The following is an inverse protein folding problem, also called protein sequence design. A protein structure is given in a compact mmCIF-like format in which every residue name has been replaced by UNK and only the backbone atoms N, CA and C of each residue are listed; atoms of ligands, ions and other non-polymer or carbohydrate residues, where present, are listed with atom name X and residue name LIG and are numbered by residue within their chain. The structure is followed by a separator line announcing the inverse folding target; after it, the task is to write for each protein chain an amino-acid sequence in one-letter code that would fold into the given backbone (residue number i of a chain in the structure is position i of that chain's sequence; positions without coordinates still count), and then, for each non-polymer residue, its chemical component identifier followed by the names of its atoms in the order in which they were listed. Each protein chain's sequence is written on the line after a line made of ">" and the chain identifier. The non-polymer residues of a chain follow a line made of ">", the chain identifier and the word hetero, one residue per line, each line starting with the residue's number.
data_IF_369878597463
#
_entry.id   IF_369878597463
#
_cell.length_a   1.000
_cell.length_b   1.000
_cell.length_c   1.000
_cell.angle_alpha   90.00
_cell.angle_beta   90.00
_cell.angle_gamma   90.00
#
_symmetry.space_group_name_H-M   'P 1'
#
loop_
_entity.id
_entity.type
_entity.pdbx_description
1 polymer ?
#
# COMPACT_ATOMS: atom_id res chain seq x y z
N UNK A 1 7.60 5.82 13.22
CA UNK A 1 6.73 6.27 12.57
C UNK A 1 7.55 6.32 10.42
N UNK A 2 7.04 6.71 9.77
CA UNK A 2 7.52 7.13 8.11
C UNK A 2 8.46 8.23 8.17
N UNK A 3 8.19 9.28 8.86
CA UNK A 3 9.64 9.97 8.78
C UNK A 3 10.58 9.44 9.24
N UNK A 4 10.97 8.98 10.51
CA UNK A 4 12.17 8.66 10.91
C UNK A 4 12.74 7.71 9.86
N UNK A 5 11.60 6.42 8.95
CA UNK A 5 12.36 5.69 8.07
C UNK A 5 12.88 6.49 6.92
N UNK A 6 12.40 7.27 6.74
CA UNK A 6 12.74 8.34 5.19
C UNK A 6 14.04 8.70 6.19
N UNK A 7 14.30 9.25 6.90
CA UNK A 7 15.24 10.02 7.44
C UNK A 7 16.69 8.69 7.39
N UNK A 8 16.41 7.52 8.46
CA UNK A 8 17.04 6.35 8.03
C UNK A 8 17.54 5.72 6.52
N UNK A 9 16.57 6.32 5.59
CA UNK A 9 17.39 5.72 4.62
C UNK A 9 18.37 6.52 3.92
N UNK A 10 17.70 7.88 4.28
CA UNK A 10 18.37 9.29 3.55
C UNK A 10 20.00 9.24 4.36
N UNK A 11 19.91 8.42 5.70
CA UNK A 11 21.40 8.66 6.15
C UNK A 11 22.06 7.44 5.28
N UNK A 12 21.52 6.42 5.44
CA UNK A 12 22.08 5.36 4.84
C UNK A 12 23.17 5.35 3.08
N UNK A 13 21.83 5.80 2.60
CA UNK A 13 21.83 6.03 0.90
C UNK A 13 22.41 7.38 0.59
N UNK A 14 22.81 8.63 1.18
CA UNK A 14 23.78 9.74 1.33
C UNK A 14 22.77 10.55 0.45
N UNK A 15 21.25 10.55 0.51
CA UNK A 15 20.39 10.92 -0.88
C UNK A 15 19.55 11.58 -0.05
N UNK A 16 18.35 12.78 -0.50
CA UNK A 16 17.12 13.13 -0.21
C UNK A 16 16.13 12.36 -1.04
N UNK A 17 15.09 12.18 0.46
CA UNK A 17 13.98 11.54 -0.43
C UNK A 17 13.05 12.81 -1.09
N UNK A 18 13.17 13.08 -2.13
CA UNK A 18 12.10 14.28 -2.59
C UNK A 18 11.02 14.47 -3.55
N UNK A 19 10.79 12.71 -3.49
CA UNK A 19 9.04 12.54 -4.02
C UNK A 19 8.05 11.66 -3.38
N UNK A 20 8.01 11.98 -1.91
CA UNK A 20 7.16 11.49 -0.89
C UNK A 20 6.43 12.42 -0.58
N UNK A 21 5.20 12.13 -0.34
CA UNK A 21 4.16 13.00 0.08
C UNK A 21 3.54 12.01 1.13
N UNK A 22 3.46 12.97 2.27
CA UNK A 22 2.40 12.07 3.50
C UNK A 22 1.27 12.80 3.91
N UNK A 23 -0.11 12.16 3.55
CA UNK A 23 -1.41 12.81 3.67
C UNK A 23 -1.54 12.34 5.42
N UNK A 24 -1.64 13.40 6.26
CA UNK A 24 -1.43 12.87 8.08
C UNK A 24 -3.00 12.91 8.32
N UNK A 25 -3.55 12.15 7.65
CA UNK A 25 -5.38 11.74 7.71
C UNK A 25 -5.45 10.52 7.40
N UNK A 26 -6.16 9.52 7.90
CA UNK A 26 -6.82 8.32 7.03
C UNK A 26 -8.06 9.15 5.89
N UNK A 27 -7.89 8.32 4.88
CA UNK A 27 -8.32 8.59 3.77
C UNK A 27 -9.02 7.35 3.15
N UNK A 28 -10.59 7.67 2.97
CA UNK A 28 -11.63 6.36 3.06
C UNK A 28 -11.60 6.14 1.67
N UNK A 29 -11.45 5.16 1.03
CA UNK A 29 -11.89 5.26 -0.27
C UNK A 29 -13.24 4.90 -0.46
N UNK A 30 -14.18 4.07 0.18
CA UNK A 30 -15.59 3.86 0.52
C UNK A 30 -16.19 5.09 0.38
N UNK A 31 -15.57 6.35 0.49
CA UNK A 31 -16.13 7.43 0.93
C UNK A 31 -15.61 8.58 -0.41
N UNK A 32 -16.71 9.32 -1.42
CA UNK A 32 -16.24 10.20 -2.60
C UNK A 32 -15.73 11.03 -2.62
N UNK A 33 -16.36 11.97 -1.32
CA UNK A 33 -15.41 13.16 -0.91
C UNK A 33 -13.79 12.92 -0.77
N UNK A 34 -13.33 12.08 0.13
CA UNK A 34 -11.74 11.59 0.21
C UNK A 34 -11.68 11.17 -1.00
N UNK A 35 -11.84 10.14 -1.68
CA UNK A 35 -11.60 10.29 -2.78
C UNK A 35 -11.25 11.36 -4.10
N UNK A 36 -12.10 12.27 -3.85
CA UNK A 36 -12.10 13.37 -4.53
C UNK A 36 -11.12 14.56 -3.66
N UNK A 37 -10.95 14.59 -2.52
CA UNK A 37 -10.04 15.23 -2.08
C UNK A 37 -8.23 14.89 -2.49
N UNK A 38 -8.28 13.02 -2.33
CA UNK A 38 -6.58 12.84 -2.91
C UNK A 38 -6.98 12.84 -4.09
N UNK A 39 -7.56 13.13 -4.94
CA UNK A 39 -7.41 13.38 -6.61
C UNK A 39 -6.77 14.45 -6.62
N UNK A 40 -7.61 15.57 -5.87
CA UNK A 40 -6.97 17.26 -5.85
C UNK A 40 -5.58 17.19 -5.17
N UNK A 41 -5.19 16.95 -3.91
CA UNK A 41 -3.73 16.70 -3.42
C UNK A 41 -2.87 15.95 -4.50
N UNK A 42 -3.01 14.79 -5.15
CA UNK A 42 -2.07 14.27 -6.19
C UNK A 42 -1.70 15.29 -7.61
N UNK A 43 -3.18 16.05 -7.89
CA UNK A 43 -2.93 16.87 -8.79
C UNK A 43 -2.27 19.07 -8.53
N UNK A 44 -2.38 18.67 -7.08
CA UNK A 44 -1.63 19.87 -6.76
C UNK A 44 -0.27 19.44 -7.04
N UNK A 45 0.52 18.30 -6.37
CA UNK A 45 1.89 17.89 -6.32
C UNK A 45 2.32 17.30 -7.87
N UNK A 46 1.52 17.29 -8.88
CA UNK A 46 1.58 17.52 -10.39
C UNK A 46 1.80 18.29 -10.35
N UNK A 47 1.11 19.65 -10.49
CA UNK A 47 1.29 21.13 -10.70
C UNK A 47 2.64 21.75 -9.89
N UNK A 48 3.14 21.48 -8.64
CA UNK A 48 4.10 21.75 -8.46
C UNK A 48 5.28 21.53 -8.52
N UNK A 49 5.78 19.74 -8.71
CA UNK A 49 6.46 19.23 -9.32
C UNK A 49 6.88 19.09 -10.61
N UNK A 50 5.62 19.43 -11.34
CA UNK A 50 5.87 19.31 -13.17
C UNK A 50 5.67 17.70 -13.19
N UNK A 51 5.49 16.58 -12.35
CA UNK A 51 5.58 15.40 -12.36
C UNK A 51 4.47 14.65 -12.37
N UNK A 52 3.83 13.91 -12.74
CA UNK A 52 2.95 12.73 -12.02
C UNK A 52 3.22 12.07 -10.77
N UNK A 53 1.64 11.65 -10.40
CA UNK A 53 1.71 11.16 -9.08
C UNK A 53 1.71 9.46 -9.88
N UNK A 54 2.27 8.48 -9.66
CA UNK A 54 3.15 7.51 -9.89
C UNK A 54 2.19 6.35 -9.18
N UNK A 55 2.87 6.74 -7.99
CA UNK A 55 1.84 5.34 -6.55
C UNK A 55 1.41 6.44 -5.57
N UNK A 56 -0.07 5.48 -5.42
CA UNK A 56 -0.91 6.23 -4.54
C UNK A 56 -0.97 5.01 -2.82
N UNK A 57 -0.21 5.19 -2.07
CA UNK A 57 -0.03 4.02 -0.81
C UNK A 57 -1.32 4.19 0.43
N UNK A 58 -2.35 3.36 0.50
CA UNK A 58 -2.98 3.36 1.93
C UNK A 58 -2.42 1.71 3.00
N UNK A 59 -2.10 2.82 3.92
CA UNK A 59 -1.17 2.20 4.86
C UNK A 59 -1.98 2.65 6.24
N UNK A 60 -2.51 1.43 6.81
CA UNK A 60 -3.57 -0.02 6.25
C UNK A 60 -4.93 -0.08 5.70
N UNK A 61 -5.03 -1.08 4.99
CA UNK A 61 -6.43 -1.10 4.56
C UNK A 61 -7.35 -1.25 5.48
N UNK A 62 -7.03 -1.74 6.80
CA UNK A 62 -8.09 -1.38 8.26
C UNK A 62 -7.83 0.30 8.47
N UNK A 63 -6.94 0.87 8.51
CA UNK A 63 -7.16 2.29 8.97
C UNK A 63 -8.14 3.55 7.73
N UNK A 64 -7.55 2.57 6.75
CA UNK A 64 -8.82 2.89 5.31
C UNK A 64 -9.93 2.73 4.88
N UNK A 65 -10.43 1.77 6.13
CA UNK A 65 -11.90 1.00 5.84
C UNK A 65 -12.97 1.60 6.63
N UNK A 66 -12.54 2.88 7.43
CA UNK A 66 -13.94 3.62 7.60
C UNK A 66 -14.81 3.63 9.03
N UNK A 67 -14.57 2.03 9.96
CA UNK A 67 -15.45 1.07 10.82
C UNK A 67 -15.97 0.44 9.52
N UNK A 68 -16.08 -0.09 8.55
CA UNK A 68 -16.82 -0.68 8.36
C UNK A 68 -16.19 -2.52 8.32
N UNK A 69 -17.30 -3.32 7.68
CA UNK A 69 -16.80 -4.30 8.18
C UNK A 69 -15.45 -5.34 6.92
N UNK A 70 -14.52 -5.50 6.81
CA UNK A 70 -13.24 -6.08 6.02
C UNK A 70 -14.08 -7.71 5.05
N UNK A 71 -14.44 -8.04 6.26
CA UNK A 71 -15.26 -9.59 5.80
C UNK A 71 -16.74 -9.24 4.91
N UNK A 72 -17.31 -8.20 5.16
CA UNK A 72 -18.69 -7.84 4.06
C UNK A 72 -18.39 -7.38 2.88
N UNK A 73 -18.96 -8.54 2.11
CA UNK A 73 -18.89 -8.19 0.65
C UNK A 73 -19.01 -6.73 -0.22
N UNK A 74 -20.23 -6.56 0.18
CA UNK A 74 -20.73 -4.90 0.39
C UNK A 74 -19.35 -4.04 0.44
N UNK A 75 -19.36 -3.51 1.42
CA UNK A 75 -18.20 -2.97 1.95
C UNK A 75 -17.05 -2.66 1.21
N UNK A 76 -16.42 -4.49 1.63
CA UNK A 76 -15.40 -4.53 0.55
C UNK A 76 -15.19 -3.66 -1.23
N UNK A 77 -16.63 -4.44 -1.66
CA UNK A 77 -16.80 -3.49 -3.23
C UNK A 77 -16.98 -1.76 -2.92
N UNK A 78 -17.50 -1.52 -1.77
CA UNK A 78 -17.25 0.26 -2.07
C UNK A 78 -15.97 0.83 -1.67
N UNK A 79 -14.99 0.22 -1.20
CA UNK A 79 -13.50 0.10 -1.22
C UNK A 79 -12.61 -0.10 -2.24
N UNK A 80 -13.08 -0.99 -2.75
CA UNK A 80 -12.56 -1.25 -3.87
C UNK A 80 -12.91 -0.58 -5.44
N UNK A 81 -14.11 -0.10 -5.54
CA UNK A 81 -14.43 0.67 -6.14
C UNK A 81 -13.70 2.42 -6.10
N UNK A 82 -14.17 3.10 -4.70
CA UNK A 82 -12.94 3.76 -4.26
C UNK A 82 -11.41 3.61 -5.15
N UNK A 83 -10.76 2.68 -4.87
CA UNK A 83 -9.30 2.63 -5.40
C UNK A 83 -9.34 2.44 -6.66
N UNK A 84 -10.18 1.64 -7.26
CA UNK A 84 -10.35 1.93 -9.36
C UNK A 84 -10.36 3.09 -9.33
N UNK A 85 -11.47 3.88 -8.49
CA UNK A 85 -11.74 5.69 -8.93
C UNK A 85 -10.39 6.35 -8.81
N UNK A 86 -9.93 5.96 -7.75
CA UNK A 86 -8.35 6.91 -7.65
C UNK A 86 -7.61 6.46 -8.95
N UNK A 87 -7.24 5.30 -9.24
CA UNK A 87 -6.58 4.69 -10.61
C UNK A 87 -7.09 5.60 -11.54
N UNK A 88 -8.55 5.30 -12.00
CA UNK A 88 -8.39 5.75 -13.12
C UNK A 88 -8.42 7.01 -13.23
N UNK A 89 -8.80 8.38 -12.37
CA UNK A 89 -8.30 9.37 -12.38
C UNK A 89 -7.23 10.46 -12.31
N UNK A 90 -6.17 9.61 -11.36
CA UNK A 90 -5.23 10.07 -11.43
C UNK A 90 -3.96 9.08 -12.37
N UNK A 91 -3.91 8.25 -12.89
CA UNK A 91 -3.20 7.10 -13.72
C UNK A 91 -2.26 6.85 -12.29
N UNK A 92 -2.58 6.75 -11.30
CA UNK A 92 -1.14 6.50 -10.12
C UNK A 92 -1.84 4.50 -10.27
N UNK A 93 -0.59 4.11 -9.68
CA UNK A 93 -0.71 2.67 -9.17
C UNK A 93 -1.24 2.51 -7.73
N UNK A 94 -2.45 2.40 -7.04
CA UNK A 94 -2.83 1.94 -5.62
C UNK A 94 -2.58 0.88 -5.32
N UNK A 95 -1.60 1.11 -4.52
CA UNK A 95 -0.96 0.00 -3.27
C UNK A 95 -1.60 -0.34 -2.06
N UNK A 96 -2.42 -1.14 -2.00
CA UNK A 96 -2.93 -0.92 0.01
C UNK A 96 -2.33 -2.03 0.57
N UNK A 97 -1.70 -1.70 1.65
CA UNK A 97 -1.02 -2.62 3.15
C UNK A 97 -2.05 -3.00 3.66
N UNK A 98 -1.79 -4.42 3.99
CA UNK A 98 -2.75 -5.32 4.35
C UNK A 98 -2.22 -5.71 5.31
N UNK A 99 -2.70 -6.45 6.79
CA UNK A 99 -2.01 -7.57 7.60
C UNK A 99 -2.62 -8.81 7.00
N UNK A 100 -1.90 -9.74 7.02
CA UNK A 100 -2.02 -10.98 7.62
C UNK A 100 -2.53 -11.70 8.83
N UNK A 101 -3.73 -12.39 8.60
CA UNK A 101 -4.55 -12.37 10.58
C UNK A 101 -3.02 -13.57 10.63
N UNK A 102 -3.93 -13.94 11.88
CA UNK A 102 -2.57 -14.84 12.94
C UNK A 102 -2.51 -16.22 12.04
N UNK A 103 -3.45 -16.46 11.62
CA UNK A 103 -3.44 -17.85 10.87
C UNK A 103 -2.87 -17.82 8.96
N UNK A 104 -1.06 -17.31 9.07
CA UNK A 104 -1.05 -17.79 7.59
C UNK A 104 -1.29 -18.04 6.56
N UNK A 105 -2.20 -19.62 6.80
CA UNK A 105 -2.39 -20.45 6.25
C UNK A 105 -4.10 -20.22 5.17
N UNK A 106 -4.49 -19.23 6.00
CA UNK A 106 -5.55 -18.45 5.35
C UNK A 106 -5.28 -17.10 4.01
N UNK A 107 -4.61 -16.95 4.63
CA UNK A 107 -4.36 -15.64 3.58
C UNK A 107 -4.68 -14.26 3.68
N UNK A 108 -4.84 -13.08 3.37
CA UNK A 108 -4.89 -12.31 3.68
C UNK A 108 -6.77 -12.14 4.29
N UNK A 109 -6.58 -11.50 5.47
CA UNK A 109 -8.15 -11.60 6.30
C UNK A 109 -8.53 -10.49 5.12
N UNK A 110 -10.14 -11.17 4.97
CA UNK A 110 -11.31 -9.80 4.17
C UNK A 110 -11.91 -10.87 3.20
N UNK A 111 -13.15 -10.48 2.47
CA UNK A 111 -13.30 -10.94 1.18
C UNK A 111 -12.74 -11.19 0.08
N UNK A 112 -13.04 -12.53 -0.38
CA UNK A 112 -12.05 -13.22 -1.24
C UNK A 112 -12.47 -12.70 -2.30
N UNK A 113 -13.56 -10.84 -2.28
CA UNK A 113 -13.34 -10.36 -3.47
C UNK A 113 -12.49 -9.39 -3.84
N UNK A 114 -11.67 -9.26 -2.46
CA UNK A 114 -10.60 -8.10 -2.35
C UNK A 114 -9.54 -9.02 -3.34
N UNK A 115 -9.22 -10.00 -2.99
CA UNK A 115 -7.67 -10.95 -3.58
C UNK A 115 -8.12 -10.80 -5.08
N UNK A 116 -9.65 -11.13 -5.43
CA UNK A 116 -9.83 -11.15 -6.83
C UNK A 116 -9.96 -10.06 -7.29
N UNK A 117 -10.34 -8.52 -7.15
CA UNK A 117 -9.62 -7.52 -7.39
C UNK A 117 -8.42 -7.01 -8.42
N UNK A 118 -7.10 -7.58 -7.08
CA UNK A 118 -6.02 -7.41 -7.46
C UNK A 118 -5.26 -7.37 -8.84
N UNK A 119 -4.53 -6.65 -9.24
CA UNK A 119 -3.84 -7.01 -10.11
C UNK A 119 -2.36 -7.75 -9.96
N UNK A 120 -1.49 -7.14 -8.71
CA UNK A 120 -0.53 -8.30 -8.10
C UNK A 120 -0.62 -8.18 -6.79
N UNK A 121 -0.23 -9.14 -6.33
CA UNK A 121 -0.08 -9.31 -4.75
C UNK A 121 1.12 -10.09 -4.12
N UNK A 122 1.76 -9.50 -3.25
CA UNK A 122 2.88 -9.29 -2.59
C UNK A 122 2.56 -9.57 -1.37
N UNK A 123 3.22 -11.01 -0.59
CA UNK A 123 3.66 -11.47 0.72
C UNK A 123 4.64 -10.56 1.52
N UNK A 124 5.06 -10.82 2.46
CA UNK A 124 6.32 -9.61 2.96
C UNK A 124 6.27 -10.86 4.22
N UNK A 125 6.96 -11.72 4.87
CA UNK A 125 7.11 -12.56 6.01
C UNK A 125 8.83 -12.49 6.25
N UNK A 126 8.83 -12.56 7.94
CA UNK A 126 10.47 -13.05 8.24
C UNK A 126 10.45 -14.38 7.73
N UNK A 127 12.20 -14.72 7.00
CA UNK A 127 12.44 -15.80 6.95
C UNK A 127 11.89 -16.76 7.80
N UNK A 128 12.93 -17.25 9.34
CA UNK A 128 12.60 -17.71 10.27
C UNK A 128 11.90 -16.80 11.53
N UNK A 129 11.56 -17.84 12.51
CA UNK A 129 11.43 -17.10 14.02
C UNK A 129 12.64 -16.94 14.86
N UNK A 130 12.55 -15.55 14.40
CA UNK A 130 13.74 -15.11 14.82
C UNK A 130 15.15 -14.36 14.42
N UNK A 131 14.35 -14.44 12.86
CA UNK A 131 15.30 -14.04 11.45
C UNK A 131 15.23 -12.47 11.46
N UNK A 132 16.32 -11.70 11.29
CA UNK A 132 15.99 -10.11 10.81
C UNK A 132 15.58 -9.96 9.51
N UNK A 133 15.66 -11.31 8.58
CA UNK A 133 15.80 -10.93 7.18
C UNK A 133 14.09 -10.96 6.81
N UNK A 134 13.44 -10.23 5.96
CA UNK A 134 12.16 -10.63 5.47
C UNK A 134 12.47 -11.03 3.91
N UNK A 135 11.36 -12.24 3.57
CA UNK A 135 11.35 -12.57 2.31
C UNK A 135 9.70 -11.66 1.52
N UNK A 136 10.19 -11.37 0.22
CA UNK A 136 8.86 -10.67 -0.36
C UNK A 136 8.72 -11.66 -1.27
N UNK A 137 7.43 -12.38 -1.07
CA UNK A 137 7.21 -13.29 -2.21
C UNK A 137 5.45 -12.53 -3.58
N UNK A 138 5.83 -12.94 -4.11
CA UNK A 138 4.87 -12.74 -4.91
C UNK A 138 3.83 -13.88 -5.23
N UNK A 139 2.31 -13.87 -4.40
CA UNK A 139 1.42 -14.93 -4.35
C UNK A 139 0.15 -14.70 -5.48
N UNK A 140 0.30 -13.51 -6.39
CA UNK A 140 -0.46 -13.26 -7.24
C UNK A 140 -0.01 -12.27 -8.40
N UNK A 141 -0.45 -12.71 -9.37
CA UNK A 141 0.31 -11.71 -10.80
C UNK A 141 -0.63 -11.96 -12.15
N UNK A 142 -1.70 -11.29 -12.35
CA UNK A 142 -2.70 -11.09 -13.37
C UNK A 142 -2.06 -10.95 -14.89
N UNK A 143 -1.34 -10.57 -15.27
CA UNK A 143 -1.07 -10.36 -16.44
C UNK A 143 0.85 -10.60 -17.25
N UNK A 144 1.16 -11.10 -16.07
CA UNK A 144 2.78 -11.45 -16.14
C UNK A 144 3.26 -12.65 -15.36
N UNK A 145 4.34 -13.01 -15.73
CA UNK A 145 5.17 -14.02 -14.86
C UNK A 145 5.00 -13.72 -13.13
N UNK A 146 4.51 -14.26 -12.58
CA UNK A 146 5.25 -14.13 -10.86
C UNK A 146 6.65 -14.02 -11.00
N UNK A 147 7.28 -13.29 -9.54
CA UNK A 147 8.19 -12.72 -9.48
C UNK A 147 9.21 -13.75 -8.71
N UNK A 148 10.46 -13.81 -8.70
CA UNK A 148 11.03 -14.66 -7.97
C UNK A 148 10.80 -14.18 -6.37
N UNK A 149 11.05 -14.75 -5.44
CA UNK A 149 11.17 -14.31 -4.40
C UNK A 149 12.54 -13.93 -3.82
N UNK A 150 12.45 -12.60 -3.16
CA UNK A 150 13.85 -12.19 -2.49
C UNK A 150 13.97 -11.78 -1.32
N UNK A 151 14.78 -12.02 -0.22
CA UNK A 151 15.14 -11.71 0.74
C UNK A 151 15.57 -10.32 1.13
N UNK A 152 15.65 -10.31 2.06
CA UNK A 152 15.89 -8.56 2.76
C UNK A 152 16.42 -8.51 3.77
N UNK A 153 17.73 -8.17 4.57
CA UNK A 153 18.37 -7.95 5.64
C UNK A 153 17.91 -6.80 6.34
N UNK A 154 16.89 -6.30 7.01
CA UNK A 154 16.90 -5.43 8.25
C UNK A 154 17.96 -4.60 8.65
N UNK A 155 18.77 -3.53 8.47
CA UNK A 155 19.63 -2.67 9.38
C UNK A 155 18.85 -1.39 10.02
N UNK A 156 19.79 -1.85 11.07
CA UNK A 156 19.60 -0.44 12.03
C UNK A 156 20.55 0.69 12.24
N UNK A 157 19.92 1.74 11.93
CA UNK A 157 20.24 2.77 11.76
C UNK A 157 20.06 3.76 13.00
N UNK A 158 21.06 4.39 13.80
CA UNK A 158 21.05 5.31 14.05
C UNK A 158 20.84 6.65 13.92
N UNK A 159 20.41 7.45 14.83
CA UNK A 159 19.62 9.08 14.13
C UNK A 159 19.53 9.71 15.39
#
# INVERSE_FOLDING_TARGET
>A
GVPRRVKAWEVVHGEQVKNLYLVNRPVFPAVPLDVDELVIAARQVERETGKPVRMIILDTLARCFGGNDENDSRDMGAFIRGCDELKRRTGATVLVVHHSGKDETKGARGSSAFRASLDAEYRIRREDAGSEALVISCTKMKDAEELKEAAYDLRVVEL
#
